data_IF_659110589971
#
_entry.id   IF_659110589971
#
_cell.length_a   1.000
_cell.length_b   1.000
_cell.length_c   1.000
_cell.angle_alpha   90.00
_cell.angle_beta   90.00
_cell.angle_gamma   90.00
#
_symmetry.space_group_name_H-M   'P 1'
#
loop_
_entity.id
_entity.type
_entity.pdbx_description
1 polymer ?
#
# COMPACT_ATOMS: atom_id res chain seq x y z
N UNK A 1 -0.01 10.76 17.28
CA UNK A 1 0.32 10.84 15.62
C UNK A 1 1.16 10.25 15.32
N UNK A 2 2.28 10.59 15.83
CA UNK A 2 3.64 10.45 15.39
C UNK A 2 4.26 8.88 14.77
N UNK A 3 3.10 7.88 16.00
CA UNK A 3 3.35 6.19 15.70
C UNK A 3 2.72 6.36 13.92
N UNK A 4 1.62 6.72 14.53
CA UNK A 4 0.68 6.50 12.75
C UNK A 4 1.10 6.98 11.57
N UNK A 5 1.84 8.05 11.50
CA UNK A 5 2.76 8.49 10.61
C UNK A 5 3.81 7.83 10.25
N UNK A 6 4.68 7.33 11.18
CA UNK A 6 5.90 6.40 10.60
C UNK A 6 5.20 5.53 10.58
N UNK A 7 4.15 4.39 10.69
CA UNK A 7 3.59 2.96 10.14
C UNK A 7 2.67 3.57 8.66
N UNK A 8 2.34 4.80 8.90
CA UNK A 8 1.72 5.00 7.31
C UNK A 8 2.96 5.37 6.42
N UNK A 9 4.01 5.88 6.63
CA UNK A 9 5.21 5.90 5.94
C UNK A 9 5.47 4.13 5.75
N UNK A 10 6.25 3.79 6.59
CA UNK A 10 6.67 2.05 6.44
C UNK A 10 5.29 1.48 5.29
N UNK A 11 4.33 1.30 5.67
CA UNK A 11 3.46 0.77 4.97
C UNK A 11 3.43 0.72 3.34
N UNK A 12 3.82 2.23 3.54
CA UNK A 12 3.14 2.88 1.91
C UNK A 12 4.70 2.33 1.29
N UNK A 13 5.82 2.87 1.91
CA UNK A 13 7.33 2.32 0.95
C UNK A 13 7.54 1.02 1.21
N UNK A 14 6.97 -0.13 1.92
CA UNK A 14 6.71 -1.53 1.95
C UNK A 14 6.16 -2.05 0.89
N UNK A 15 4.95 -1.75 0.48
CA UNK A 15 4.03 -1.93 -0.82
C UNK A 15 4.23 -1.36 -1.62
N UNK A 16 4.84 -0.16 -1.44
CA UNK A 16 5.47 0.58 -3.34
C UNK A 16 6.95 -0.34 -3.58
N UNK A 17 7.35 -0.54 -2.43
CA UNK A 17 9.16 -1.24 -3.03
C UNK A 17 8.53 -2.95 -3.83
N UNK A 18 7.52 -3.37 -2.80
CA UNK A 18 6.97 -4.65 -3.42
C UNK A 18 5.97 -4.80 -4.52
N UNK A 19 5.01 -4.35 -5.21
CA UNK A 19 4.91 -3.73 -5.98
C UNK A 19 5.92 -2.93 -7.27
N UNK A 20 6.37 -2.27 -7.21
CA UNK A 20 7.19 -1.66 -8.35
C UNK A 20 8.74 -2.49 -8.39
N UNK A 21 9.33 -3.49 -7.52
CA UNK A 21 10.35 -4.34 -7.87
C UNK A 21 10.32 -5.28 -7.19
N UNK A 22 10.00 -5.71 -6.71
CA UNK A 22 10.22 -7.42 -6.09
C UNK A 22 9.17 -8.19 -6.18
N UNK A 23 8.26 -7.78 -6.81
CA UNK A 23 6.79 -8.29 -7.62
C UNK A 23 6.03 -7.82 -7.75
N UNK A 24 6.57 -7.58 -8.99
CA UNK A 24 6.02 -6.93 -10.19
C UNK A 24 5.15 -7.91 -11.60
N UNK A 25 3.83 -7.75 -10.65
CA UNK A 25 3.15 -8.29 -12.01
C UNK A 25 2.98 -7.42 -12.87
N UNK A 26 3.43 -8.74 -14.17
CA UNK A 26 2.96 -7.84 -15.41
C UNK A 26 1.78 -8.44 -15.53
N UNK A 27 0.61 -7.20 -16.51
CA UNK A 27 -0.54 -7.74 -17.16
C UNK A 27 -1.16 -8.81 -17.00
N UNK A 28 -1.84 -9.37 -16.39
CA UNK A 28 -2.50 -10.87 -16.51
C UNK A 28 -1.67 -11.77 -15.77
N UNK A 29 -1.71 -12.04 -14.36
CA UNK A 29 -0.73 -13.04 -13.35
C UNK A 29 0.24 -13.69 -14.01
N UNK A 30 0.86 -13.19 -15.12
CA UNK A 30 2.58 -13.72 -15.88
C UNK A 30 3.25 -12.65 -14.43
N UNK A 31 3.56 -13.52 -13.48
CA UNK A 31 4.85 -13.56 -13.45
C UNK A 31 6.30 -12.86 -13.72
N UNK A 32 6.47 -11.16 -13.83
CA UNK A 32 7.48 -11.00 -14.47
C UNK A 32 8.88 -12.30 -14.26
N UNK A 33 9.35 -12.47 -15.36
CA UNK A 33 10.64 -13.87 -15.56
C UNK A 33 11.40 -13.68 -14.45
N UNK A 34 11.87 -12.98 -12.89
CA UNK A 34 12.39 -12.48 -12.38
C UNK A 34 11.57 -13.54 -10.98
N UNK A 35 12.93 -14.60 -10.91
CA UNK A 35 12.55 -15.49 -9.67
C UNK A 35 12.46 -14.15 -8.22
N UNK A 36 11.34 -14.48 -7.44
CA UNK A 36 10.55 -13.87 -6.62
C UNK A 36 11.95 -13.60 -5.77
N UNK A 37 12.64 -12.46 -5.35
CA UNK A 37 13.78 -12.55 -4.62
C UNK A 37 13.31 -12.88 -3.20
N UNK A 38 12.36 -12.61 -2.29
CA UNK A 38 11.83 -13.39 -0.83
C UNK A 38 10.72 -13.88 -1.37
N UNK A 39 10.13 -15.34 -0.62
CA UNK A 39 9.38 -16.40 -1.33
C UNK A 39 8.33 -15.55 0.08
N UNK A 40 8.37 -15.12 1.07
CA UNK A 40 7.95 -14.76 2.26
C UNK A 40 6.69 -13.53 1.59
N UNK A 41 6.74 -12.61 0.77
CA UNK A 41 5.78 -11.65 0.45
C UNK A 41 4.69 -12.09 -0.31
N UNK A 42 4.88 -13.20 -0.74
CA UNK A 42 3.66 -14.00 -1.41
C UNK A 42 2.69 -14.68 0.23
N UNK A 43 3.28 -14.80 1.67
CA UNK A 43 2.87 -15.93 2.31
C UNK A 43 1.49 -14.69 2.69
N UNK A 44 0.28 -15.91 3.06
CA UNK A 44 -0.73 -15.13 3.47
C UNK A 44 -1.10 -14.13 4.66
N UNK A 45 -0.39 -15.14 5.78
CA UNK A 45 0.68 -14.04 6.96
C UNK A 45 1.11 -12.76 6.64
N UNK A 46 2.20 -12.57 5.70
CA UNK A 46 2.77 -10.94 5.56
C UNK A 46 1.64 -10.44 4.76
N UNK A 47 1.25 -10.79 3.87
CA UNK A 47 -0.02 -10.22 3.06
C UNK A 47 -1.36 -9.63 3.74
N UNK A 48 -1.78 -10.08 4.72
CA UNK A 48 -2.82 -10.03 6.01
C UNK A 48 -2.27 -8.85 6.65
N UNK A 49 -0.56 -9.65 7.24
CA UNK A 49 -0.32 -8.04 8.15
C UNK A 49 -0.02 -6.70 7.81
N UNK A 50 0.31 -6.87 6.25
CA UNK A 50 0.68 -5.92 5.56
C UNK A 50 -0.67 -4.68 4.94
N UNK A 51 -1.62 -5.36 4.75
CA UNK A 51 -2.73 -5.11 4.22
C UNK A 51 -3.79 -4.06 5.35
N UNK A 52 -3.64 -5.16 6.78
CA UNK A 52 -4.47 -4.66 7.96
C UNK A 52 -3.65 -3.48 8.75
N UNK A 53 -2.42 -3.49 8.36
CA UNK A 53 -1.60 -2.26 9.08
C UNK A 53 -1.74 -0.94 7.97
N UNK A 54 -1.53 -1.34 6.58
CA UNK A 54 -1.70 -0.55 5.85
C UNK A 54 -3.27 0.65 5.96
N UNK A 55 -3.79 -0.50 6.03
CA UNK A 55 -5.68 -0.07 5.60
C UNK A 55 -6.16 0.82 7.68
N UNK A 56 -5.10 0.27 8.54
CA UNK A 56 -5.66 0.84 9.52
C UNK A 56 -5.17 1.68 9.83
N UNK A 57 -3.94 2.24 9.23
CA UNK A 57 -3.49 3.79 9.77
C UNK A 57 -3.60 4.37 8.49
N UNK A 58 -4.11 3.94 7.34
CA UNK A 58 -4.87 5.11 6.44
C UNK A 58 -6.04 5.54 7.26
N UNK A 59 -6.92 5.19 7.55
CA UNK A 59 -8.56 5.05 8.33
C UNK A 59 -8.28 6.41 9.67
N UNK A 60 -6.91 5.85 10.07
CA UNK A 60 -6.79 6.29 11.70
C UNK A 60 -6.22 7.89 11.01
N UNK A 61 -5.33 8.24 10.11
CA UNK A 61 -5.03 8.97 9.44
C UNK A 61 -5.92 9.89 8.80
N UNK A 62 -7.40 9.43 8.33
CA UNK A 62 -8.03 10.14 8.06
C UNK A 62 -9.06 10.71 8.97
N UNK A 63 -9.23 10.12 9.80
CA UNK A 63 -10.03 10.28 11.26
C UNK A 63 -9.49 11.27 12.32
N UNK A 64 -8.00 11.27 12.18
CA UNK A 64 -7.10 12.21 12.67
C UNK A 64 -6.87 13.64 12.29
N UNK A 65 -8.10 14.67 12.31
CA UNK A 65 -7.42 15.93 11.70
C UNK A 65 -5.92 16.59 12.78
N UNK A 66 -5.07 16.54 12.17
CA UNK A 66 -4.08 17.48 12.37
C UNK A 66 -3.85 18.79 12.09
N UNK A 67 -4.29 20.00 13.10
CA UNK A 67 -4.08 20.71 13.15
C UNK A 67 -5.37 21.78 12.47
N UNK A 68 -5.53 23.25 12.43
CA UNK A 68 -6.60 23.96 12.15
C UNK A 68 -6.62 24.63 11.10
N UNK A 69 -6.07 24.65 10.06
CA UNK A 69 -6.34 25.48 8.38
C UNK A 69 -6.08 25.22 6.93
N UNK A 70 -4.87 24.18 6.87
CA UNK A 70 -4.48 23.91 5.58
C UNK A 70 -3.60 22.16 5.69
N UNK A 71 -4.03 21.62 6.53
CA UNK A 71 -3.24 20.30 6.57
C UNK A 71 -3.56 18.51 5.82
N UNK A 72 -5.17 18.67 5.62
CA UNK A 72 -5.72 18.19 4.97
C UNK A 72 -5.15 17.67 4.02
N UNK A 73 -4.38 18.30 2.98
CA UNK A 73 -4.01 18.05 1.54
C UNK A 73 -2.81 17.20 1.66
N UNK A 74 -1.30 17.30 2.84
CA UNK A 74 -0.48 16.66 2.15
C UNK A 74 -0.74 15.36 3.15
N UNK A 75 -1.55 15.07 4.18
CA UNK A 75 -2.23 13.87 4.38
C UNK A 75 -3.06 13.05 3.76
N UNK A 76 -3.42 13.41 2.57
CA UNK A 76 -4.32 12.90 2.18
C UNK A 76 -3.81 11.92 0.91
N UNK A 77 -2.78 12.21 0.23
CA UNK A 77 -1.53 11.37 -0.47
C UNK A 77 -1.39 10.42 -0.09
N UNK A 78 -0.85 10.13 1.08
CA UNK A 78 -0.62 8.86 2.02
C UNK A 78 -1.68 8.14 2.24
N UNK A 79 -2.88 8.62 2.54
CA UNK A 79 -3.88 8.34 2.74
C UNK A 79 -4.37 7.27 1.70
N UNK A 80 -4.70 7.96 0.90
CA UNK A 80 -5.23 7.30 -0.37
C UNK A 80 -4.02 6.32 -1.49
N UNK A 81 -2.88 6.32 -1.57
CA UNK A 81 -1.78 5.35 -1.90
C UNK A 81 -1.96 4.10 -0.60
N UNK A 82 -1.99 4.14 0.51
CA UNK A 82 -2.03 3.53 1.79
C UNK A 82 -3.69 2.42 1.45
N UNK A 83 -4.61 3.41 1.26
CA UNK A 83 -6.12 2.14 1.05
C UNK A 83 -5.64 1.73 -0.34
N UNK A 84 -5.66 2.60 -1.69
CA UNK A 84 -4.93 1.54 -2.53
C UNK A 84 -4.03 0.38 -2.55
N UNK A 85 -2.56 0.24 -1.82
CA UNK A 85 -2.14 -0.58 -1.81
C UNK A 85 -2.94 -1.59 -1.05
N UNK A 86 -3.34 -1.43 0.02
CA UNK A 86 -4.17 -2.25 1.14
C UNK A 86 -5.03 -3.08 0.60
N UNK A 87 -5.84 -2.25 -0.59
CA UNK A 87 -6.78 -3.02 -1.45
C UNK A 87 -6.40 -4.10 -2.36
N UNK A 88 -5.25 -3.89 -3.01
CA UNK A 88 -4.28 -4.83 -4.15
C UNK A 88 -3.73 -5.65 -2.77
N UNK A 89 -2.90 -5.71 -1.96
CA UNK A 89 -2.71 -6.74 -0.94
C UNK A 89 -3.98 -7.78 -0.47
N UNK A 90 -5.05 -7.15 -0.63
CA UNK A 90 -6.43 -7.93 0.11
C UNK A 90 -6.54 -8.47 -1.09
N UNK A 91 -6.42 -7.93 -2.00
CA UNK A 91 -6.58 -8.95 -3.09
C UNK A 91 -5.83 -10.25 -3.42
N UNK A 92 -4.33 -10.03 -3.39
CA UNK A 92 -3.62 -10.77 -3.17
C UNK A 92 -3.35 -12.15 -1.94
N UNK A 93 -3.84 -11.48 -0.94
CA UNK A 93 -4.26 -12.12 0.46
C UNK A 93 -5.32 -13.19 0.22
N UNK A 94 -6.66 -13.24 -0.95
CA UNK A 94 -7.46 -13.74 -1.26
C UNK A 94 -6.90 -14.28 -2.23
N UNK A 95 -6.34 -14.38 -3.05
CA UNK A 95 -5.90 -15.34 -3.92
C UNK A 95 -4.73 -16.36 -3.33
N UNK A 96 -4.24 -16.45 -2.16
CA UNK A 96 -3.11 -17.29 -1.23
C UNK A 96 -4.04 -18.26 -0.92
N UNK A 97 -5.21 -17.75 -0.40
CA UNK A 97 -6.23 -18.80 0.24
C UNK A 97 -6.77 -19.90 -0.66
N UNK A 98 -6.84 -20.94 0.11
CA UNK A 98 -7.01 -22.08 -0.88
C UNK A 98 -8.59 -22.30 -1.51
N UNK A 99 -9.40 -21.46 -1.04
CA UNK A 99 -10.83 -22.00 -1.51
C UNK A 99 -11.54 -21.09 -2.53
N UNK A 100 -10.27 -19.94 -2.86
CA UNK A 100 -11.26 -18.90 -3.67
C UNK A 100 -11.26 -19.06 -5.22
N UNK A 101 -11.94 -19.72 -5.53
CA UNK A 101 -11.86 -20.10 -7.01
C UNK A 101 -12.53 -18.67 -8.20
N UNK A 102 -12.60 -17.68 -7.83
CA UNK A 102 -13.12 -16.70 -8.32
C UNK A 102 -12.68 -15.58 -7.58
N UNK A 103 -11.83 -14.13 -8.04
CA UNK A 103 -11.48 -13.05 -7.25
C UNK A 103 -12.60 -12.07 -7.65
N UNK A 104 -13.52 -11.31 -6.76
CA UNK A 104 -14.27 -10.42 -7.40
C UNK A 104 -13.63 -9.24 -8.53
N UNK A 105 -14.51 -9.28 -9.65
CA UNK A 105 -13.93 -8.32 -10.87
C UNK A 105 -13.08 -6.35 -10.57
N UNK A 106 -13.87 -6.23 -9.20
CA UNK A 106 -12.64 -5.41 -8.59
C UNK A 106 -11.17 -5.41 -8.43
N UNK A 107 -11.20 -6.30 -7.83
CA UNK A 107 -9.68 -6.57 -7.71
C UNK A 107 -8.91 -7.04 -9.04
N UNK A 108 -9.51 -7.85 -10.30
CA UNK A 108 -8.77 -7.89 -11.48
C UNK A 108 -9.09 -6.44 -12.08
N UNK A 109 -9.58 -5.31 -11.75
CA UNK A 109 -9.46 -4.06 -11.85
C UNK A 109 -8.11 -3.48 -11.16
N UNK A 110 -8.24 -3.76 -10.39
CA UNK A 110 -7.34 -2.72 -9.57
C UNK A 110 -5.60 -3.50 -9.84
N UNK A 111 -5.12 -4.54 -10.00
CA UNK A 111 -3.93 -5.47 -10.20
C UNK A 111 -4.17 -4.72 -11.36
N UNK A 112 -4.67 -4.35 -12.71
CA UNK A 112 -4.23 -3.31 -13.89
C UNK A 112 -3.76 -1.96 -13.24
N UNK A 113 -3.62 -1.98 -12.04
CA UNK A 113 -2.95 -0.52 -11.52
C UNK A 113 -1.97 -0.78 -10.67
N UNK A 114 -1.64 -2.07 -10.38
CA UNK A 114 -0.56 -2.28 -9.63
C UNK A 114 0.96 -1.36 -9.86
N UNK A 115 1.04 -1.18 -10.94
CA UNK A 115 2.13 -0.52 -11.11
C UNK A 115 2.26 1.14 -10.58
N UNK A 116 0.78 1.60 -11.22
CA UNK A 116 0.62 3.13 -10.70
C UNK A 116 0.44 2.99 -9.02
N UNK A 117 -0.15 1.95 -8.69
CA UNK A 117 -0.47 2.45 -6.96
C UNK A 117 1.03 2.04 -6.29
N UNK A 118 1.85 1.19 -7.12
CA UNK A 118 3.32 1.24 -7.05
C UNK A 118 4.29 2.52 -6.41
N UNK A 119 4.18 3.02 -7.25
CA UNK A 119 4.35 4.60 -7.58
C UNK A 119 3.96 5.97 -7.19
N UNK A 120 2.69 5.29 -6.77
CA UNK A 120 1.88 6.17 -5.82
C UNK A 120 2.30 6.15 -4.12
N UNK A 121 2.45 4.94 -3.97
CA UNK A 121 2.80 4.50 -2.57
C UNK A 121 4.34 5.04 -2.14
N UNK A 122 5.03 4.97 -3.18
CA UNK A 122 6.56 5.42 -2.80
C UNK A 122 6.44 6.55 -3.29
N UNK A 123 6.39 7.37 -3.78
CA UNK A 123 5.94 8.76 -4.13
C UNK A 123 5.45 9.38 -2.78
N UNK A 124 4.00 9.10 -2.17
CA UNK A 124 3.73 9.01 -0.95
C UNK A 124 4.75 9.24 0.36
N UNK A 125 4.86 7.57 0.35
CA UNK A 125 6.57 7.75 1.84
C UNK A 125 7.83 8.60 1.18
N UNK A 126 8.04 8.92 -0.01
CA UNK A 126 9.28 9.57 -0.05
C UNK A 126 8.98 10.82 0.26
N UNK A 127 7.90 11.77 -0.08
CA UNK A 127 7.32 12.95 0.04
C UNK A 127 7.40 13.37 1.70
N UNK A 128 6.78 12.40 2.10
CA UNK A 128 6.50 12.24 3.51
C UNK A 128 7.86 12.37 4.78
N UNK A 129 8.62 11.40 4.20
CA UNK A 129 10.00 11.47 4.60
C UNK A 129 10.59 12.93 4.65
N UNK A 130 10.79 13.36 3.02
CA UNK A 130 11.69 14.21 2.74
C UNK A 130 10.52 15.93 3.38
N UNK A 131 9.28 15.71 3.60
CA UNK A 131 8.94 17.04 3.81
C UNK A 131 8.46 16.85 5.54
N UNK A 132 8.67 15.78 6.28
CA UNK A 132 8.48 15.66 7.24
C UNK A 132 8.40 16.85 8.54
N UNK A 133 9.29 18.01 8.11
CA UNK A 133 10.04 19.43 8.66
C UNK A 133 8.83 20.21 7.94
N UNK A 134 7.78 20.21 6.97
CA UNK A 134 7.22 21.30 6.93
C UNK A 134 5.45 20.51 7.22
N UNK A 135 5.29 19.53 7.60
CA UNK A 135 4.06 18.81 7.94
C UNK A 135 3.86 18.53 9.33
N UNK A 136 5.20 18.95 10.20
CA UNK A 136 5.19 18.34 11.50
C UNK A 136 5.01 19.76 12.07
N UNK A 137 5.05 21.23 12.05
CA UNK A 137 4.32 22.77 12.77
C UNK A 137 3.65 23.22 11.73
#
# INVERSE_FOLDING_TARGET
MLPFYFLSIATNLIMGLILAFFDKTKKGDEPADKEIPFPFMRESTFLLLITIFSGFTAISKLLTPVGTNIIILGDFIPVVAGLAGSAVFLGRYLESLPNTKTLPDFFNILKNYDEIIAYACLFAAGSHLLFSRFIFL
#
